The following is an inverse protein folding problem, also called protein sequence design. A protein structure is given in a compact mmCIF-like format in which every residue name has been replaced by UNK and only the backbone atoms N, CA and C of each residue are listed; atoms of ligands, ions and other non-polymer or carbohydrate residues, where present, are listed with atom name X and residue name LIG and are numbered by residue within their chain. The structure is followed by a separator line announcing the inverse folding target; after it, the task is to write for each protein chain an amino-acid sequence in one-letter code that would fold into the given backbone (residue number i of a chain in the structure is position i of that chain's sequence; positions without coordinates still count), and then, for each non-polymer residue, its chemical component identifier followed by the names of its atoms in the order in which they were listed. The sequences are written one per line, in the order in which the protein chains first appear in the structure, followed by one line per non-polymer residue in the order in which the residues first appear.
data_IF_316174045586
#
_entry.id   IF_316174045586
#
_cell.length_a   1.000
_cell.length_b   1.000
_cell.length_c   1.000
_cell.angle_alpha   90.00
_cell.angle_beta   90.00
_cell.angle_gamma   90.00
#
_symmetry.space_group_name_H-M   'P 1'
#
loop_
_entity.id
_entity.type
_entity.pdbx_description
1 polymer ?
#
# COMPACT_ATOMS: atom_id res chain seq x y z
N UNK A 1 -62.75 17.82 -47.02
CA UNK A 1 -64.22 19.13 -46.84
C UNK A 1 -63.96 19.93 -45.38
N UNK A 2 -63.90 20.83 -45.56
CA UNK A 2 -64.78 21.86 -44.28
C UNK A 2 -64.00 22.13 -43.22
N UNK A 3 -63.66 23.24 -42.93
CA UNK A 3 -63.88 24.51 -42.84
C UNK A 3 -63.65 25.40 -41.70
N UNK A 4 -62.67 26.41 -41.73
CA UNK A 4 -62.50 27.74 -41.55
C UNK A 4 -63.52 27.65 -40.37
N UNK A 5 -62.61 28.93 -39.46
CA UNK A 5 -63.32 30.25 -38.94
C UNK A 5 -62.01 30.95 -38.09
N UNK A 6 -61.85 31.93 -38.70
CA UNK A 6 -61.07 33.40 -38.20
C UNK A 6 -61.73 33.94 -37.53
N UNK A 7 -61.55 34.53 -36.24
CA UNK A 7 -61.67 35.56 -35.82
C UNK A 7 -60.44 36.70 -35.44
N UNK A 8 -60.50 38.06 -36.09
CA UNK A 8 -59.62 38.94 -35.45
C UNK A 8 -60.36 40.09 -34.20
N UNK A 9 -59.86 40.31 -32.79
CA UNK A 9 -59.85 41.36 -32.77
C UNK A 9 -59.07 42.36 -32.31
N UNK A 10 -58.72 43.73 -32.69
CA UNK A 10 -58.33 44.36 -32.24
C UNK A 10 -58.84 45.72 -31.26
N UNK A 11 -58.18 46.07 -30.08
CA UNK A 11 -58.64 47.16 -29.77
C UNK A 11 -57.49 47.55 -28.63
N UNK A 12 -57.32 48.39 -28.84
CA UNK A 12 -55.68 49.89 -28.64
C UNK A 12 -55.95 50.40 -26.97
N UNK A 13 -54.94 50.80 -26.38
CA UNK A 13 -54.79 51.79 -25.90
C UNK A 13 -54.63 51.89 -24.08
N UNK A 14 -53.53 52.15 -23.67
CA UNK A 14 -53.15 52.92 -22.27
C UNK A 14 -51.66 53.14 -21.95
N UNK A 15 -50.69 54.23 -22.30
CA UNK A 15 -49.92 54.10 -21.25
C UNK A 15 -50.23 54.59 -20.28
N UNK A 16 -49.50 53.38 -19.36
CA UNK A 16 -49.33 54.65 -17.56
C UNK A 16 -47.69 54.15 -17.29
N UNK A 17 -47.34 55.10 -17.56
CA UNK A 17 -45.90 55.37 -16.63
C UNK A 17 -45.96 55.45 -15.47
N UNK A 18 -45.07 53.93 -14.60
CA UNK A 18 -44.86 54.17 -13.50
C UNK A 18 -43.55 53.70 -13.15
N UNK A 19 -42.74 54.91 -12.32
CA UNK A 19 -41.50 54.81 -11.66
C UNK A 19 -41.63 54.26 -10.32
N UNK A 20 -40.90 52.76 -10.87
CA UNK A 20 -41.36 52.01 -9.33
C UNK A 20 -39.79 51.53 -9.12
N UNK A 21 -39.21 52.03 -8.34
CA UNK A 21 -37.56 51.61 -7.69
C UNK A 21 -38.22 50.53 -6.97
N UNK A 22 -37.54 49.32 -7.94
CA UNK A 22 -37.75 47.80 -7.32
C UNK A 22 -36.01 47.21 -6.32
N UNK A 23 -36.36 46.61 -5.19
CA UNK A 23 -35.01 46.58 -4.77
C UNK A 23 -34.45 45.47 -5.12
N UNK A 24 -32.87 45.84 -6.19
CA UNK A 24 -31.75 45.06 -6.31
C UNK A 24 -32.13 43.45 -5.67
N UNK A 25 -32.00 42.55 -6.54
CA UNK A 25 -31.98 41.47 -6.55
C UNK A 25 -30.59 41.27 -6.05
N UNK A 26 -30.77 40.65 -4.95
CA UNK A 26 -28.95 40.27 -4.40
C UNK A 26 -29.12 38.89 -4.76
N UNK A 27 -27.68 39.12 -5.90
CA UNK A 27 -27.19 38.18 -6.45
C UNK A 27 -26.40 37.72 -5.69
N UNK A 28 -27.01 36.47 -4.76
CA UNK A 28 -26.24 35.58 -3.92
C UNK A 28 -24.82 35.22 -4.43
N UNK A 29 -23.52 35.22 -3.80
CA UNK A 29 -22.42 35.47 -4.15
C UNK A 29 -22.08 33.84 -4.51
N UNK A 30 -21.99 33.84 -5.84
CA UNK A 30 -21.62 32.36 -6.32
C UNK A 30 -20.48 32.12 -5.39
N UNK A 31 -20.41 30.82 -4.65
CA UNK A 31 -19.00 30.33 -4.28
C UNK A 31 -18.23 29.93 -5.01
N UNK A 32 -17.25 30.86 -5.21
CA UNK A 32 -16.04 30.94 -6.04
C UNK A 32 -15.61 29.41 -5.93
N UNK A 33 -15.46 28.73 -6.68
CA UNK A 33 -15.30 27.32 -6.96
C UNK A 33 -13.62 27.37 -6.38
N UNK A 34 -12.62 27.66 -5.32
CA UNK A 34 -11.93 27.75 -5.27
C UNK A 34 -10.83 26.29 -6.10
N UNK A 35 -9.96 26.52 -6.93
CA UNK A 35 -9.63 25.51 -7.55
C UNK A 35 -8.85 24.37 -7.16
N UNK A 36 -9.58 23.23 -7.50
CA UNK A 36 -9.69 22.29 -6.97
C UNK A 36 -8.22 21.83 -6.87
N UNK A 37 -7.18 21.47 -5.97
CA UNK A 37 -6.05 21.02 -5.86
C UNK A 37 -5.86 19.85 -6.89
N UNK A 38 -5.17 19.95 -7.91
CA UNK A 38 -4.71 18.27 -8.21
C UNK A 38 -3.47 17.80 -7.49
N UNK A 39 -4.12 16.32 -7.67
CA UNK A 39 -2.92 15.17 -7.17
C UNK A 39 -2.75 14.15 -7.97
N UNK A 40 -2.12 13.87 -8.62
CA UNK A 40 -1.56 12.58 -9.45
C UNK A 40 -0.85 11.48 -8.60
N UNK A 41 -1.25 10.64 -9.02
CA UNK A 41 -0.87 9.04 -8.36
C UNK A 41 -0.03 8.40 -9.62
N UNK A 42 0.74 7.76 -9.56
CA UNK A 42 2.09 7.05 -10.28
C UNK A 42 2.16 5.69 -9.43
N UNK A 43 1.71 4.78 -10.46
CA UNK A 43 1.35 3.16 -10.30
C UNK A 43 2.23 2.39 -11.18
N UNK A 44 3.02 1.63 -10.48
CA UNK A 44 3.95 0.76 -10.92
C UNK A 44 3.17 -0.41 -11.96
N UNK A 45 2.09 -0.69 -11.32
CA UNK A 45 1.56 -2.10 -12.04
C UNK A 45 -0.07 -1.33 -12.27
N UNK A 46 -1.05 -2.49 -12.29
CA UNK A 46 -2.62 -2.09 -12.90
C UNK A 46 -3.42 -2.00 -11.56
N UNK A 47 -4.30 -1.38 -11.61
CA UNK A 47 -5.71 -1.10 -10.70
C UNK A 47 -5.81 -2.44 -10.08
N UNK A 48 -6.06 -3.39 -11.01
CA UNK A 48 -7.25 -4.61 -11.09
C UNK A 48 -5.42 -5.55 -10.31
N UNK A 49 -4.45 -5.06 -9.67
CA UNK A 49 -3.64 -6.27 -9.38
C UNK A 49 -4.13 -7.76 -8.40
N UNK A 50 -5.20 -6.87 -7.38
CA UNK A 50 -5.49 -6.90 -6.13
C UNK A 50 -4.65 -7.46 -5.23
N UNK A 51 -3.76 -6.34 -5.10
CA UNK A 51 -2.43 -6.23 -4.21
C UNK A 51 -1.96 -4.77 -4.29
N UNK A 52 -0.63 -4.68 -4.61
CA UNK A 52 0.03 -3.05 -4.24
C UNK A 52 -0.47 -2.22 -4.80
N UNK A 53 -1.14 -1.84 -6.40
CA UNK A 53 -1.78 -1.14 -6.97
C UNK A 53 -2.96 -0.95 -6.30
N UNK A 54 -4.14 -1.82 -6.00
CA UNK A 54 -5.26 -1.54 -5.72
C UNK A 54 -5.74 -1.21 -4.36
N UNK A 55 -4.31 -1.43 -3.20
CA UNK A 55 -4.45 -1.06 -2.26
C UNK A 55 -4.28 0.40 -1.92
N UNK A 56 -3.28 1.06 -3.17
CA UNK A 56 -3.23 2.17 -2.92
C UNK A 56 -3.95 3.00 -4.04
N UNK A 57 -5.02 2.61 -4.69
CA UNK A 57 -6.18 3.06 -5.46
C UNK A 57 -7.18 3.37 -4.67
N UNK A 58 -7.73 2.31 -3.65
CA UNK A 58 -8.52 2.31 -2.72
C UNK A 58 -8.29 3.62 -1.78
N UNK A 59 -7.10 3.80 -0.85
CA UNK A 59 -7.16 4.93 0.11
C UNK A 59 -6.83 6.40 -1.20
N UNK A 60 -6.39 6.29 -2.03
CA UNK A 60 -6.79 7.43 -3.13
C UNK A 60 -8.22 7.81 -3.45
N UNK A 61 -9.08 6.28 -3.63
CA UNK A 61 -10.45 7.42 -3.66
C UNK A 61 -11.50 6.97 -2.56
N UNK A 62 -10.43 7.26 -1.38
CA UNK A 62 -10.80 7.44 0.27
C UNK A 62 -10.52 8.61 0.43
N UNK A 63 -9.48 9.23 -0.04
CA UNK A 63 -8.64 10.37 0.28
C UNK A 63 -9.86 11.20 -0.79
N UNK A 64 -9.82 10.61 -1.90
CA UNK A 64 -11.03 12.01 -2.72
C UNK A 64 -12.53 12.10 -2.06
N UNK A 65 -12.80 11.09 -1.54
CA UNK A 65 -14.44 11.26 -0.93
C UNK A 65 -14.18 12.16 0.31
N UNK A 66 -13.05 11.99 1.30
CA UNK A 66 -12.97 12.33 2.67
C UNK A 66 -12.47 14.08 2.70
N UNK A 67 -11.77 14.37 1.57
CA UNK A 67 -10.89 15.89 1.28
C UNK A 67 -11.81 16.43 0.12
N UNK A 68 -12.34 17.62 0.75
CA UNK A 68 -13.05 17.97 -0.27
C UNK A 68 -11.88 19.56 -1.00
N UNK A 69 -12.35 19.37 -2.34
CA UNK A 69 -11.86 20.62 -2.99
C UNK A 69 -10.40 20.21 -3.65
N UNK A 70 -10.50 18.72 -4.17
CA UNK A 70 -8.99 18.20 -4.48
C UNK A 70 -9.71 16.95 -5.79
N UNK A 71 -9.12 16.76 -6.59
CA UNK A 71 -9.09 16.25 -7.80
C UNK A 71 -8.06 14.79 -7.88
N UNK A 72 -8.11 14.09 -7.80
CA UNK A 72 -7.09 12.74 -7.87
C UNK A 72 -6.97 12.20 -9.43
N UNK A 73 -5.96 11.73 -10.17
CA UNK A 73 -5.55 11.39 -11.14
C UNK A 73 -4.37 10.33 -11.08
N UNK A 74 -4.78 9.53 -12.01
CA UNK A 74 -3.68 8.35 -11.72
C UNK A 74 -3.35 7.88 -13.24
N UNK A 75 -2.55 7.06 -13.31
CA UNK A 75 -1.49 6.31 -14.40
C UNK A 75 -0.74 5.36 -13.92
N UNK A 76 -1.11 4.23 -14.57
CA UNK A 76 -1.12 2.89 -14.49
C UNK A 76 0.58 2.22 -15.17
N UNK A 77 0.88 0.92 -14.77
CA UNK A 77 2.01 0.70 -15.45
C UNK A 77 2.95 1.60 -16.11
N UNK A 78 3.52 2.34 -14.84
CA UNK A 78 4.75 3.25 -15.75
C UNK A 78 5.79 2.57 -14.86
N UNK A 79 6.65 2.13 -16.07
CA UNK A 79 8.28 1.53 -15.85
C UNK A 79 8.92 2.65 -14.60
N UNK A 80 10.27 1.79 -13.67
CA UNK A 80 10.42 2.48 -13.07
C UNK A 80 11.84 2.97 -13.98
N UNK A 81 12.04 4.38 -13.81
CA UNK A 81 13.71 4.84 -14.50
C UNK A 81 12.65 6.02 -14.94
N UNK A 82 13.60 6.33 -16.28
CA UNK A 82 13.77 7.58 -16.97
C UNK A 82 11.93 7.67 -17.45
N UNK A 83 11.15 6.88 -17.38
CA UNK A 83 9.23 7.25 -17.94
C UNK A 83 8.51 7.25 -16.82
N UNK A 84 8.78 7.60 -15.48
CA UNK A 84 8.66 7.09 -14.55
C UNK A 84 8.66 9.31 -14.23
N UNK A 85 9.94 9.42 -14.42
CA UNK A 85 10.48 10.85 -14.37
C UNK A 85 9.67 11.76 -15.56
N UNK A 86 9.45 11.29 -16.67
CA UNK A 86 8.78 12.16 -18.05
C UNK A 86 7.34 12.10 -17.41
N UNK A 87 6.65 11.27 -16.70
CA UNK A 87 5.30 11.40 -16.16
C UNK A 87 5.27 12.38 -14.94
N UNK A 88 5.73 12.01 -14.39
CA UNK A 88 5.90 13.26 -13.21
C UNK A 88 5.89 14.97 -13.97
N UNK A 89 7.19 14.75 -14.47
CA UNK A 89 7.54 16.36 -15.17
C UNK A 89 6.30 16.91 -16.01
N UNK A 90 5.28 15.42 -16.85
CA UNK A 90 3.96 15.95 -17.70
C UNK A 90 2.87 16.37 -16.50
N UNK A 91 2.59 15.84 -15.52
CA UNK A 91 1.75 16.25 -13.96
C UNK A 91 2.01 18.09 -13.49
N UNK A 92 3.11 17.97 -13.51
CA UNK A 92 3.71 18.86 -12.67
C UNK A 92 3.47 20.27 -13.55
N UNK A 93 3.95 20.33 -15.00
CA UNK A 93 3.62 21.19 -16.21
C UNK A 93 2.17 21.01 -16.00
N UNK A 94 1.10 20.73 -15.73
CA UNK A 94 -0.21 20.37 -15.75
C UNK A 94 -0.94 20.66 -14.82
N UNK A 95 0.08 21.80 -14.06
CA UNK A 95 -0.52 22.25 -12.40
C UNK A 95 -1.02 21.77 -11.62
N UNK A 96 -0.64 19.91 -11.42
CA UNK A 96 -0.59 19.25 -10.25
C UNK A 96 0.37 19.95 -9.11
N UNK A 97 -0.32 19.69 -7.59
CA UNK A 97 0.39 20.10 -6.88
C UNK A 97 1.14 19.43 -5.96
N UNK A 98 0.57 17.92 -5.92
CA UNK A 98 1.06 17.13 -5.11
C UNK A 98 0.87 15.77 -6.12
N UNK A 99 2.33 14.78 -6.29
CA UNK A 99 2.38 13.70 -7.36
C UNK A 99 3.22 12.53 -5.83
N UNK A 100 2.25 11.19 -6.01
CA UNK A 100 2.58 9.72 -4.63
C UNK A 100 3.43 9.35 -5.96
N UNK A 101 4.10 8.84 -6.00
CA UNK A 101 5.40 7.86 -6.51
C UNK A 101 5.17 6.91 -6.05
N UNK A 102 4.77 5.91 -6.06
CA UNK A 102 4.14 4.31 -5.88
C UNK A 102 5.06 3.23 -6.04
N UNK A 103 6.41 3.94 -6.41
CA UNK A 103 7.26 2.52 -6.33
C UNK A 103 8.90 2.40 -5.43
N UNK A 104 9.67 1.45 -5.33
CA UNK A 104 10.93 1.67 -4.76
C UNK A 104 11.52 2.47 -5.70
N UNK A 105 11.78 2.21 -6.98
CA UNK A 105 12.66 2.74 -8.23
C UNK A 105 12.37 3.75 -8.85
N UNK A 106 11.18 4.76 -8.08
CA UNK A 106 11.27 5.73 -8.87
C UNK A 106 12.31 7.02 -7.70
N UNK A 107 12.78 6.56 -7.21
CA UNK A 107 13.80 7.40 -6.12
C UNK A 107 14.20 8.71 -6.95
N UNK A 108 15.77 7.81 -7.97
CA UNK A 108 16.08 8.92 -8.51
C UNK A 108 15.13 9.80 -9.68
N UNK A 109 14.14 9.20 -10.00
CA UNK A 109 13.28 9.99 -11.29
C UNK A 109 12.63 11.33 -10.50
N UNK A 110 12.57 11.04 -9.19
CA UNK A 110 11.44 11.70 -7.87
C UNK A 110 12.27 12.89 -7.78
N UNK A 111 13.78 12.60 -7.16
CA UNK A 111 14.62 13.36 -6.58
C UNK A 111 14.96 14.72 -7.86
N UNK A 112 15.12 13.66 -9.38
CA UNK A 112 15.51 14.80 -10.33
C UNK A 112 14.58 15.82 -10.62
N UNK A 113 12.94 15.09 -10.85
CA UNK A 113 11.99 15.85 -11.07
C UNK A 113 11.74 17.03 -10.26
N UNK A 114 12.04 16.99 -8.85
CA UNK A 114 11.65 17.64 -7.88
C UNK A 114 12.06 19.31 -7.97
N UNK A 115 13.94 19.09 -8.37
CA UNK A 115 14.37 20.44 -8.52
C UNK A 115 14.20 21.16 -9.86
N UNK A 116 13.36 20.52 -10.59
CA UNK A 116 12.61 21.33 -11.59
C UNK A 116 11.24 21.96 -11.55
N UNK A 117 10.68 21.30 -10.53
CA UNK A 117 9.19 21.54 -10.46
C UNK A 117 9.30 22.03 -8.42
N UNK A 118 9.77 23.00 -8.21
CA UNK A 118 10.41 23.35 -6.67
C UNK A 118 8.47 23.30 -6.06
N UNK A 119 7.91 23.95 -6.73
CA UNK A 119 6.64 24.44 -6.36
C UNK A 119 5.67 23.19 -5.92
N UNK A 120 5.91 22.46 -6.87
CA UNK A 120 4.93 20.81 -6.51
C UNK A 120 5.93 19.93 -5.34
N UNK A 121 4.96 19.21 -4.64
CA UNK A 121 5.19 18.40 -3.41
C UNK A 121 5.26 16.82 -4.01
N UNK A 122 6.19 16.19 -4.16
CA UNK A 122 6.52 14.60 -4.65
C UNK A 122 6.41 13.90 -2.99
N UNK A 123 5.84 12.71 -3.13
CA UNK A 123 5.81 11.64 -1.95
C UNK A 123 6.20 10.42 -2.34
N UNK A 124 7.25 9.95 -1.98
CA UNK A 124 8.02 8.94 -2.97
C UNK A 124 7.88 7.60 -1.89
N UNK A 125 7.34 6.28 -2.33
CA UNK A 125 6.36 5.18 -1.26
C UNK A 125 7.74 4.44 -1.37
N UNK A 126 8.61 3.98 -0.47
CA UNK A 126 9.40 2.89 -0.19
C UNK A 126 10.66 3.88 -0.39
N UNK A 127 10.87 4.64 -0.56
CA UNK A 127 11.96 6.09 -0.47
C UNK A 127 12.88 5.91 0.82
N UNK A 128 13.96 6.24 0.45
CA UNK A 128 14.59 7.15 2.19
C UNK A 128 15.76 7.93 1.69
N UNK A 129 15.58 8.83 0.54
CA UNK A 129 16.26 10.49 0.44
C UNK A 129 15.18 11.10 0.31
N UNK A 130 15.11 11.90 1.72
CA UNK A 130 14.09 13.38 1.29
C UNK A 130 14.65 14.75 0.58
N UNK A 131 14.08 15.94 -0.16
CA UNK A 131 14.80 16.66 -0.36
C UNK A 131 13.60 18.16 0.09
N UNK A 132 13.76 19.40 -0.36
CA UNK A 132 13.22 20.54 0.21
C UNK A 132 11.64 19.94 -0.03
N UNK A 133 11.29 19.96 -1.25
CA UNK A 133 9.68 19.65 -1.86
C UNK A 133 9.60 17.99 -2.07
N UNK A 134 10.53 16.97 -1.66
CA UNK A 134 10.35 15.85 -1.53
C UNK A 134 10.07 15.12 -0.27
N UNK A 135 8.84 14.40 0.41
CA UNK A 135 8.56 13.37 1.54
C UNK A 135 8.71 11.75 0.97
N UNK A 136 9.16 11.11 1.78
CA UNK A 136 9.37 9.82 1.53
C UNK A 136 8.38 9.51 2.63
N UNK A 137 7.89 7.78 2.31
CA UNK A 137 6.62 7.31 3.05
C UNK A 137 6.57 6.07 2.84
N UNK A 138 6.60 5.23 4.17
CA UNK A 138 6.30 3.32 3.98
C UNK A 138 5.81 2.66 5.57
N UNK A 139 4.95 1.63 5.57
CA UNK A 139 4.55 1.22 6.90
C UNK A 139 5.72 0.51 6.70
N UNK A 140 5.83 -0.11 8.23
CA UNK A 140 6.70 -0.81 8.86
C UNK A 140 6.02 -2.56 9.33
N UNK A 141 5.64 -2.83 7.61
CA UNK A 141 5.30 -3.89 7.60
C UNK A 141 5.61 -5.49 7.97
N UNK A 142 6.74 -5.05 8.65
CA UNK A 142 7.75 -5.95 8.90
C UNK A 142 6.79 -6.87 10.68
N UNK A 143 6.67 -5.33 11.59
CA UNK A 143 5.73 -5.76 12.39
C UNK A 143 4.21 -6.97 11.86
N UNK A 144 3.23 -6.56 10.70
CA UNK A 144 2.52 -7.34 10.22
C UNK A 144 3.05 -8.65 9.66
N UNK A 145 4.20 -9.19 9.04
CA UNK A 145 4.48 -9.97 8.49
C UNK A 145 5.11 -11.00 9.87
N UNK A 146 5.45 -9.98 10.84
CA UNK A 146 5.99 -11.49 11.83
C UNK A 146 4.56 -11.63 12.33
N UNK A 147 3.49 -11.51 12.68
CA UNK A 147 1.94 -11.46 13.24
C UNK A 147 1.21 -12.66 12.21
N UNK A 148 1.64 -12.28 11.23
CA UNK A 148 1.50 -13.40 9.87
C UNK A 148 2.30 -14.72 9.86
N UNK A 149 2.95 -14.05 10.34
CA UNK A 149 4.34 -15.56 10.39
C UNK A 149 3.66 -16.60 11.47
N UNK A 150 3.04 -16.00 12.93
CA UNK A 150 2.73 -16.49 13.89
C UNK A 150 1.48 -17.27 13.49
N UNK A 151 0.67 -16.75 12.94
CA UNK A 151 0.06 -17.61 12.27
C UNK A 151 -0.10 -18.82 11.40
N UNK A 152 0.85 -18.60 9.83
CA UNK A 152 1.65 -19.92 9.59
C UNK A 152 2.30 -21.04 9.96
N UNK A 153 3.56 -20.46 11.38
CA UNK A 153 3.75 -21.33 12.04
C UNK A 153 3.01 -22.00 13.08
N UNK A 154 1.77 -21.75 13.35
CA UNK A 154 0.58 -22.29 14.22
C UNK A 154 -0.13 -23.50 13.02
N UNK A 155 -0.10 -22.88 11.85
CA UNK A 155 -1.15 -23.88 10.89
C UNK A 155 -0.75 -24.92 9.98
N UNK A 156 0.81 -24.59 10.27
CA UNK A 156 1.45 -25.58 9.26
C UNK A 156 1.59 -26.89 9.52
N UNK A 157 1.71 -28.05 9.31
CA UNK A 157 1.65 -29.23 9.38
C UNK A 157 3.26 -29.84 9.06
N UNK A 158 3.75 -29.50 8.36
CA UNK A 158 4.27 -30.23 7.35
C UNK A 158 6.26 -29.41 8.16
N UNK A 159 5.98 -28.49 8.64
CA UNK A 159 7.04 -27.45 9.44
C UNK A 159 7.30 -26.73 7.49
N UNK A 160 7.21 -27.04 6.62
CA UNK A 160 7.81 -26.32 5.39
C UNK A 160 6.37 -25.54 4.83
N UNK A 161 7.25 -24.03 4.74
CA UNK A 161 6.53 -22.71 4.33
C UNK A 161 6.90 -22.33 3.30
N UNK A 162 6.29 -22.33 1.96
CA UNK A 162 6.92 -21.43 0.87
C UNK A 162 6.80 -19.95 1.19
N UNK A 163 7.47 -18.78 0.69
CA UNK A 163 7.44 -17.94 0.60
C UNK A 163 7.76 -17.25 -1.11
N UNK A 164 6.57 -16.80 -1.61
CA UNK A 164 6.93 -16.04 -3.13
C UNK A 164 7.89 -14.93 -3.08
N UNK A 165 8.71 -14.18 -3.76
CA UNK A 165 9.48 -13.06 -3.50
C UNK A 165 9.46 -12.42 -4.30
N UNK A 166 9.08 -11.13 -4.88
CA UNK A 166 9.45 -10.42 -5.57
C UNK A 166 11.13 -9.93 -6.04
N UNK A 167 11.36 -9.00 -5.53
CA UNK A 167 12.99 -8.25 -5.74
C UNK A 167 13.88 -8.48 -4.44
N UNK A 168 15.79 -8.87 -4.28
CA UNK A 168 16.16 -8.78 -3.47
C UNK A 168 16.63 -7.41 -2.61
N UNK A 169 15.88 -6.84 -2.20
CA UNK A 169 15.81 -5.48 -1.61
C UNK A 169 15.20 -5.58 -0.07
N UNK A 170 16.14 -4.49 0.15
CA UNK A 170 16.13 -4.55 2.20
C UNK A 170 14.79 -4.68 2.54
N UNK A 171 13.96 -3.99 1.88
CA UNK A 171 12.20 -4.20 2.04
C UNK A 171 11.54 -5.47 2.26
N UNK A 172 12.00 -6.47 1.29
CA UNK A 172 11.70 -7.80 0.93
C UNK A 172 12.27 -8.76 2.05
N UNK A 173 13.26 -7.86 2.19
CA UNK A 173 14.31 -9.08 3.02
C UNK A 173 13.82 -8.90 4.35
N UNK A 174 13.69 -8.01 5.02
CA UNK A 174 13.76 -7.34 6.49
C UNK A 174 11.87 -8.20 6.15
N UNK A 175 10.91 -8.17 5.36
CA UNK A 175 9.40 -8.77 5.07
C UNK A 175 9.50 -10.62 5.68
N UNK A 176 10.41 -11.06 5.14
CA UNK A 176 10.86 -12.47 4.92
C UNK A 176 11.26 -12.60 6.23
N UNK A 177 12.27 -11.91 6.97
CA UNK A 177 12.92 -11.84 7.96
C UNK A 177 11.76 -11.71 9.40
N UNK A 178 11.29 -11.07 9.45
CA UNK A 178 10.34 -11.06 10.06
C UNK A 178 9.31 -11.88 10.58
N UNK A 179 8.75 -12.40 9.41
CA UNK A 179 7.97 -13.73 8.76
C UNK A 179 8.61 -14.78 9.96
N UNK A 180 9.42 -15.07 9.35
CA UNK A 180 10.49 -16.34 9.95
C UNK A 180 10.58 -16.21 11.15
N UNK A 181 10.76 -14.99 11.86
CA UNK A 181 10.89 -14.55 13.29
C UNK A 181 9.55 -15.18 13.92
N UNK A 182 8.10 -14.99 13.35
CA UNK A 182 7.00 -15.64 13.51
C UNK A 182 6.91 -16.61 13.37
N UNK A 183 6.88 -17.58 12.57
CA UNK A 183 7.21 -18.72 12.31
C UNK A 183 7.87 -19.67 13.04
N UNK A 184 9.01 -19.33 13.54
CA UNK A 184 9.84 -19.62 14.62
C UNK A 184 9.33 -19.91 16.02
N UNK A 185 8.83 -18.29 16.19
CA UNK A 185 8.27 -18.37 17.88
C UNK A 185 7.21 -19.38 17.88
N UNK A 186 6.23 -19.46 16.79
CA UNK A 186 5.13 -20.23 16.88
C UNK A 186 5.40 -21.87 16.68
N UNK A 187 6.30 -22.10 15.71
CA UNK A 187 7.08 -23.24 15.71
C UNK A 187 8.49 -23.33 15.38
N UNK A 188 9.03 -23.29 16.63
CA UNK A 188 11.06 -23.72 16.50
C UNK A 188 11.47 -24.83 15.53
N UNK A 189 10.98 -25.62 14.64
CA UNK A 189 11.36 -26.77 13.94
C UNK A 189 10.94 -26.25 12.57
N UNK A 190 9.40 -25.14 12.10
CA UNK A 190 9.10 -24.53 11.00
C UNK A 190 10.45 -24.31 9.88
N UNK A 191 10.49 -24.12 8.53
CA UNK A 191 11.41 -23.44 8.05
C UNK A 191 10.51 -22.59 7.10
N UNK A 192 11.07 -21.35 6.55
CA UNK A 192 10.42 -20.83 5.51
C UNK A 192 11.41 -20.49 4.53
N UNK A 193 10.38 -21.39 2.84
CA UNK A 193 11.74 -21.56 1.88
C UNK A 193 11.36 -20.35 0.89
N UNK A 194 12.11 -19.24 0.44
CA UNK A 194 12.07 -18.66 -0.07
C UNK A 194 12.25 -19.01 -1.71
N UNK A 195 10.82 -18.62 -2.66
CA UNK A 195 11.27 -18.20 -4.46
C UNK A 195 11.47 -17.21 -5.02
N UNK A 196 12.77 -16.70 -5.47
CA UNK A 196 12.40 -15.53 -6.12
C UNK A 196 11.85 -15.29 -7.23
N UNK A 197 11.27 -14.13 -7.97
CA UNK A 197 10.03 -13.92 -9.38
C UNK A 197 10.83 -13.04 -9.71
N UNK A 198 11.83 -12.23 -9.42
CA UNK A 198 12.14 -11.34 -10.10
C UNK A 198 11.58 -10.15 -10.38
N UNK A 199 9.97 -10.10 -10.26
CA UNK A 199 8.79 -9.12 -10.56
C UNK A 199 8.20 -8.78 -9.07
N UNK A 200 7.52 -7.21 -9.39
CA UNK A 200 6.82 -7.01 -8.81
C UNK A 200 4.80 -7.66 -9.07
N UNK A 201 5.22 -7.71 -10.78
CA UNK A 201 3.53 -8.21 -10.93
C UNK A 201 3.63 -9.42 -12.21
N UNK A 202 3.73 -10.51 -11.86
CA UNK A 202 3.59 -11.29 -13.34
C UNK A 202 2.97 -12.63 -12.58
N UNK A 203 1.59 -12.60 -12.50
CA UNK A 203 0.44 -13.86 -12.20
C UNK A 203 1.15 -15.20 -12.53
N UNK A 204 1.99 -15.41 -13.67
CA UNK A 204 2.35 -16.80 -14.43
C UNK A 204 3.55 -17.14 -13.44
N UNK A 205 4.82 -16.62 -13.41
CA UNK A 205 5.82 -16.48 -12.20
C UNK A 205 5.66 -16.52 -10.96
N UNK A 206 4.60 -15.96 -10.61
CA UNK A 206 4.19 -15.84 -9.19
C UNK A 206 3.57 -17.67 -8.61
N UNK A 207 2.69 -17.76 -9.67
CA UNK A 207 2.19 -19.09 -9.83
C UNK A 207 3.12 -20.28 -9.76
N UNK A 208 4.08 -20.18 -10.67
CA UNK A 208 5.47 -21.25 -10.99
C UNK A 208 5.98 -20.90 -9.54
N UNK A 209 6.31 -20.05 -9.22
CA UNK A 209 6.98 -19.76 -7.80
C UNK A 209 6.23 -21.03 -6.73
N UNK A 210 4.67 -20.70 -6.46
CA UNK A 210 4.13 -21.10 -5.54
C UNK A 210 4.03 -22.94 -5.66
N UNK A 211 3.79 -22.87 -7.09
CA UNK A 211 3.68 -24.54 -7.41
C UNK A 211 5.14 -25.09 -7.01
N UNK A 212 6.12 -24.35 -7.64
CA UNK A 212 7.57 -25.36 -7.08
C UNK A 212 7.23 -25.24 -5.56
N UNK A 213 7.42 -24.87 -4.63
CA UNK A 213 7.55 -24.69 -3.58
C UNK A 213 6.32 -25.79 -2.80
N UNK A 214 5.25 -25.49 -2.91
CA UNK A 214 3.98 -26.93 -2.61
C UNK A 214 4.73 -28.19 -3.60
N UNK A 215 5.26 -28.42 -4.49
CA UNK A 215 6.09 -29.53 -4.74
C UNK A 215 6.95 -29.98 -3.80
N UNK A 216 7.68 -29.03 -2.88
CA UNK A 216 8.91 -29.41 -2.37
C UNK A 216 7.74 -29.50 -0.80
N UNK A 217 6.30 -29.89 -0.74
CA UNK A 217 6.06 -29.93 0.56
C UNK A 217 5.67 -28.68 1.19
N UNK A 218 5.30 -27.63 0.73
CA UNK A 218 4.95 -26.34 1.48
C UNK A 218 3.57 -27.14 1.69
N UNK A 219 2.67 -26.42 2.90
CA UNK A 219 1.89 -26.65 3.10
C UNK A 219 0.62 -25.33 3.96
N UNK A 220 1.75 -24.39 3.63
CA UNK A 220 1.42 -22.28 3.87
C UNK A 220 2.52 -21.94 2.97
N UNK A 221 1.49 -21.12 1.67
CA UNK A 221 2.26 -20.21 0.89
C UNK A 221 2.18 -18.61 1.33
N UNK A 222 3.03 -18.19 1.51
CA UNK A 222 3.25 -16.41 1.95
C UNK A 222 3.81 -15.86 0.60
N UNK A 223 3.64 -14.46 0.35
CA UNK A 223 3.95 -13.97 -0.35
C UNK A 223 4.52 -12.46 -0.46
N UNK A 224 4.96 -11.58 -1.01
CA UNK A 224 5.63 -10.97 -1.31
C UNK A 224 5.23 -10.49 -2.61
N UNK A 225 4.24 -10.62 -3.51
CA UNK A 225 3.85 -10.50 -4.74
C UNK A 225 2.51 -9.50 -5.20
N UNK A 226 2.14 -8.83 -6.02
CA UNK A 226 1.04 -8.38 -6.25
C UNK A 226 0.08 -8.87 -6.52
N UNK A 227 -0.15 -9.76 -7.40
CA UNK A 227 -1.43 -10.77 -7.55
C UNK A 227 -1.53 -11.83 -6.71
N UNK A 228 -2.95 -12.45 -6.82
CA UNK A 228 -3.80 -13.33 -5.77
C UNK A 228 -2.99 -14.90 -6.20
N UNK A 229 -2.41 -14.67 -7.33
CA UNK A 229 -1.82 -16.17 -8.13
C UNK A 229 -1.40 -17.29 -6.90
N UNK A 230 -0.29 -16.93 -6.44
CA UNK A 230 0.01 -17.96 -4.99
C UNK A 230 -1.00 -18.31 -4.10
N UNK A 231 -2.01 -17.52 -4.15
CA UNK A 231 -2.78 -17.99 -2.71
C UNK A 231 -3.95 -19.01 -3.35
N UNK A 232 -4.18 -18.96 -4.88
CA UNK A 232 -5.32 -19.78 -5.73
C UNK A 232 -4.51 -21.12 -5.91
N UNK A 233 -3.66 -21.11 -6.35
CA UNK A 233 -1.95 -22.43 -6.26
C UNK A 233 -2.32 -22.66 -4.98
N UNK A 234 -2.02 -22.72 -3.88
CA UNK A 234 -2.69 -23.30 -2.31
C UNK A 234 -3.76 -23.17 -2.29
N UNK A 235 -4.80 -23.06 -2.58
CA UNK A 235 -5.78 -23.07 -2.85
C UNK A 235 -6.28 -24.72 -3.67
N UNK A 236 -6.26 -24.41 -4.35
CA UNK A 236 -5.93 -25.54 -5.31
C UNK A 236 -5.57 -26.87 -5.01
N UNK A 237 -4.15 -26.94 -4.50
CA UNK A 237 -3.65 -28.33 -3.36
C UNK A 237 -3.84 -28.91 -1.97
N UNK A 238 -4.99 -27.71 -1.92
CA UNK A 238 -5.78 -27.96 -0.29
C UNK A 238 -4.97 -27.36 0.62
N UNK A 239 -3.60 -26.32 0.32
CA UNK A 239 -2.57 -26.20 1.06
C UNK A 239 -3.22 -24.44 1.59
N UNK A 240 -2.96 -23.58 2.70
CA UNK A 240 -2.91 -22.73 3.42
C UNK A 240 -2.45 -21.20 2.85
N UNK A 241 -2.60 -20.11 2.65
CA UNK A 241 -2.41 -18.90 2.23
C UNK A 241 -2.28 -18.01 3.00
N UNK A 242 -1.06 -16.73 2.99
CA UNK A 242 -0.71 -15.76 3.32
C UNK A 242 -0.82 -14.46 2.49
N UNK A 243 -2.12 -13.70 2.28
CA UNK A 243 -1.88 -13.10 1.18
C UNK A 243 -1.21 -11.05 1.31
N UNK A 244 -1.01 -10.92 0.90
CA UNK A 244 -0.37 -9.20 0.87
C UNK A 244 -0.88 -8.05 0.37
N UNK A 245 -0.65 -6.91 1.07
CA UNK A 245 -0.94 -5.68 0.79
C UNK A 245 -2.58 -5.33 0.76
N UNK A 246 -3.77 -6.37 0.31
CA UNK A 246 -5.00 -6.19 0.72
C UNK A 246 -5.48 -7.36 1.00
N UNK A 247 -6.86 -7.21 1.77
CA UNK A 247 -7.46 -8.53 1.85
C UNK A 247 -7.68 -9.30 0.64
N UNK A 248 -7.20 -10.33 0.26
CA UNK A 248 -7.16 -11.40 -0.78
C UNK A 248 -7.75 -12.31 -0.22
N UNK A 249 -8.47 -12.77 0.61
CA UNK A 249 -9.68 -13.79 1.29
C UNK A 249 -10.74 -14.23 0.23
N UNK A 250 -11.25 -13.58 -0.90
CA UNK A 250 -12.55 -13.71 -2.13
C UNK A 250 -11.32 -14.58 -2.98
N UNK A 251 -10.44 -13.94 -3.08
CA UNK A 251 -9.62 -15.39 -4.31
C UNK A 251 -8.76 -16.67 -3.85
N UNK A 252 -8.80 -16.29 -2.77
CA UNK A 252 -8.81 -18.64 -2.22
C UNK A 252 -9.64 -18.52 -0.79
N UNK A 253 -10.69 -18.48 -0.68
CA UNK A 253 -11.14 -18.14 0.81
C UNK A 253 -11.07 -19.99 1.00
N UNK A 254 -11.13 -20.31 0.84
CA UNK A 254 -10.72 -21.86 1.91
C UNK A 254 -9.19 -22.26 2.13
N UNK A 255 -7.99 -21.19 1.14
CA UNK A 255 -7.15 -21.16 1.75
C UNK A 255 -6.37 -20.14 2.54
N UNK A 256 -7.30 -18.52 2.53
CA UNK A 256 -6.77 -17.49 3.19
C UNK A 256 -6.36 -17.40 4.65
N UNK A 257 -5.29 -17.63 5.47
CA UNK A 257 -5.18 -17.24 7.01
C UNK A 257 -5.30 -16.21 7.39
N UNK A 258 -4.88 -15.51 6.77
CA UNK A 258 -4.87 -13.40 7.05
C UNK A 258 -3.97 -13.05 5.88
N UNK A 259 -4.30 -11.85 5.89
CA UNK A 259 -2.70 -10.64 4.97
C UNK A 259 -2.47 -9.46 5.83
N UNK A 260 -0.81 -9.45 5.64
CA UNK A 260 -0.39 -8.54 6.11
C UNK A 260 -1.04 -7.09 4.86
N UNK A 261 -1.51 -5.91 5.21
CA UNK A 261 -2.15 -5.02 4.55
C UNK A 261 -1.85 -3.54 4.70
N UNK A 262 -1.72 -2.66 4.06
CA UNK A 262 -1.84 -1.44 4.29
C UNK A 262 -2.75 -0.39 4.02
N UNK A 263 -3.14 0.27 4.96
CA UNK A 263 -4.13 1.52 5.30
C UNK A 263 -3.45 2.60 4.77
N UNK A 264 -3.26 3.18 3.63
CA UNK A 264 -2.69 4.01 2.73
C UNK A 264 -3.12 5.37 3.32
N UNK A 265 -4.76 5.50 3.31
CA UNK A 265 -5.44 6.77 3.55
C UNK A 265 -5.07 7.17 4.93
N UNK A 266 -4.61 6.33 6.14
CA UNK A 266 -3.57 7.19 7.38
C UNK A 266 -2.83 7.70 7.02
N UNK A 267 -2.01 7.77 5.63
CA UNK A 267 -1.00 8.86 5.71
C UNK A 267 -1.50 9.47 4.47
N UNK A 268 -2.00 9.38 3.29
CA UNK A 268 -2.74 10.18 2.10
C UNK A 268 -3.49 11.25 2.61
N UNK A 269 -4.30 10.93 3.98
CA UNK A 269 -5.38 12.06 4.18
C UNK A 269 -4.56 13.18 5.08
N UNK A 270 -3.89 13.14 5.85
CA UNK A 270 -3.63 14.26 6.87
C UNK A 270 -2.41 15.00 6.01
N UNK A 271 -1.71 14.29 5.03
CA UNK A 271 -0.69 14.42 4.47
C UNK A 271 -1.01 15.66 3.12
N UNK A 272 -2.06 15.51 2.73
CA UNK A 272 -2.85 16.11 1.72
C UNK A 272 -3.34 17.38 2.24
N UNK A 273 -4.21 17.47 3.60
CA UNK A 273 -4.56 18.26 4.44
C UNK A 273 -3.12 19.21 5.04
N UNK A 274 -2.11 18.82 5.04
CA UNK A 274 -1.08 19.57 4.98
C UNK A 274 -0.68 20.48 4.04
N UNK A 275 -0.65 20.02 2.75
CA UNK A 275 -0.17 20.48 1.59
C UNK A 275 -1.41 21.70 1.38
N UNK A 276 -2.49 21.45 1.34
CA UNK A 276 -3.81 22.25 1.09
C UNK A 276 -3.43 23.56 2.17
N UNK A 277 -3.16 23.06 3.71
CA UNK A 277 -3.08 24.34 4.47
C UNK A 277 -1.63 24.90 4.24
N UNK A 278 -0.65 24.92 3.28
CA UNK A 278 0.72 25.24 3.47
C UNK A 278 1.64 25.17 4.86
N UNK A 279 1.12 23.99 5.35
CA UNK A 279 1.95 23.33 6.87
C UNK A 279 2.61 22.29 5.95
N UNK A 280 3.01 22.02 4.98
CA UNK A 280 3.80 20.43 4.51
C UNK A 280 5.29 21.05 4.79
N UNK A 281 5.85 19.61 5.47
CA UNK A 281 6.96 19.66 5.19
C UNK A 281 7.41 18.45 4.74
N UNK A 282 8.71 18.14 4.01
CA UNK A 282 9.52 16.57 3.78
C UNK A 282 9.91 16.14 5.33
N UNK A 283 9.41 14.97 5.08
CA UNK A 283 9.40 14.28 6.29
C UNK A 283 9.73 13.03 5.53
N UNK A 284 10.47 11.33 6.36
CA UNK A 284 10.77 10.73 6.26
C UNK A 284 8.99 10.02 7.25
N UNK A 285 8.57 9.11 6.54
CA UNK A 285 7.11 8.68 7.16
C UNK A 285 7.13 7.25 7.41
N UNK A 286 7.47 6.73 8.24
CA UNK A 286 7.66 5.07 8.69
C UNK A 286 7.14 4.72 9.74
N UNK A 287 5.83 4.44 10.09
CA UNK A 287 5.13 4.37 10.93
C UNK A 287 4.41 2.95 10.89
N UNK A 288 3.74 2.45 11.70
CA UNK A 288 3.81 0.99 12.08
C UNK A 288 2.22 0.26 12.48
N UNK A 289 1.92 -0.49 13.19
CA UNK A 289 0.43 -0.94 13.20
C UNK A 289 -0.17 -0.50 14.60
N UNK A 290 1.24 0.56 15.32
CA UNK A 290 0.10 1.54 16.14
C UNK A 290 -0.74 2.43 15.65
N UNK A 291 -0.05 3.39 14.67
CA UNK A 291 -0.41 4.26 13.98
C UNK A 291 -1.94 4.13 12.73
N UNK A 292 -1.69 2.36 12.81
CA UNK A 292 -2.72 2.00 11.61
C UNK A 292 -2.47 1.75 10.68
N UNK A 293 -1.46 1.81 9.81
CA UNK A 293 -0.93 2.35 8.51
C UNK A 293 -0.36 0.87 8.09
N UNK A 294 0.00 -0.27 8.60
CA UNK A 294 -0.21 -1.42 8.55
C UNK A 294 -1.26 -2.30 9.73
N UNK A 295 -1.42 -3.15 8.68
CA UNK A 295 -2.42 -4.09 9.46
C UNK A 295 -2.59 -5.90 9.35
N UNK A 296 -3.32 -6.34 9.65
CA UNK A 296 -3.66 -7.59 9.42
C UNK A 296 -5.20 -7.93 9.13
N UNK A 297 -5.57 -8.37 7.28
CA UNK A 297 -6.54 -8.52 7.24
C UNK A 297 -7.50 -10.14 8.19
N UNK A 298 -8.94 -9.70 8.16
CA UNK A 298 -9.43 -10.20 9.06
C UNK A 298 -9.47 -12.24 9.11
N UNK A 299 -9.09 -12.92 9.88
CA UNK A 299 -8.50 -14.14 9.99
C UNK A 299 -9.75 -15.07 8.70
N UNK A 300 -9.12 -16.07 8.39
CA UNK A 300 -9.76 -16.73 7.51
C UNK A 300 -10.45 -17.70 8.55
N UNK A 301 -11.62 -18.43 7.79
CA UNK A 301 -12.64 -19.33 9.28
C UNK A 301 -11.81 -20.19 9.48
N UNK A 302 -10.86 -21.04 9.46
CA UNK A 302 -10.31 -22.01 10.09
C UNK A 302 -9.02 -21.61 10.90
N UNK A 303 -8.64 -20.47 10.89
CA UNK A 303 -7.79 -20.09 12.07
C UNK A 303 -7.99 -20.59 13.55
N UNK A 304 -7.59 -20.78 14.38
CA UNK A 304 -8.50 -20.89 15.37
C UNK A 304 -8.02 -20.14 16.50
N UNK A 305 -8.98 -19.98 17.78
CA UNK A 305 -9.04 -18.87 18.35
C UNK A 305 -7.73 -18.63 19.11
N UNK A 306 -7.25 -19.93 19.68
CA UNK A 306 -5.76 -19.70 20.72
C UNK A 306 -4.78 -19.16 19.42
N UNK A 307 -5.15 -19.08 18.19
CA UNK A 307 -3.71 -18.81 17.44
C UNK A 307 -4.00 -17.27 17.28
N UNK A 308 -5.65 -16.96 17.07
CA UNK A 308 -5.62 -15.52 17.48
C UNK A 308 -5.26 -14.51 18.60
N UNK A 309 -5.58 -15.26 19.70
CA UNK A 309 -5.46 -14.92 21.04
C UNK A 309 -4.20 -14.45 21.28
N UNK A 310 -2.59 -15.52 20.74
CA UNK A 310 -1.27 -15.07 20.85
C UNK A 310 -0.85 -14.34 19.48
N UNK A 311 -1.74 -14.10 18.29
CA UNK A 311 -1.21 -12.67 17.43
C UNK A 311 -2.17 -11.73 18.53
N UNK A 312 -2.79 -11.14 18.66
CA UNK A 312 -3.58 -10.04 19.65
C UNK A 312 -2.42 -9.71 20.70
N UNK A 313 -1.99 -10.85 21.69
CA UNK A 313 -1.03 -10.65 22.58
C UNK A 313 0.26 -10.00 22.18
N UNK A 314 0.64 -10.32 21.18
CA UNK A 314 1.86 -10.08 20.46
C UNK A 314 1.79 -8.77 19.95
N UNK A 315 0.61 -8.36 19.28
CA UNK A 315 0.34 -6.66 18.39
C UNK A 315 0.51 -5.82 19.83
N UNK A 316 -0.49 -6.23 20.66
CA UNK A 316 -0.28 -5.29 21.82
C UNK A 316 1.02 -4.73 22.43
N UNK A 317 2.04 -5.68 22.47
CA UNK A 317 3.14 -5.46 23.00
C UNK A 317 3.97 -4.70 21.80
N UNK A 318 3.90 -4.79 20.09
CA UNK A 318 4.51 -4.07 19.35
C UNK A 318 3.79 -2.90 19.67
N UNK A 319 2.31 -2.63 19.65
CA UNK A 319 1.70 -1.13 19.63
C UNK A 319 1.82 -0.27 20.95
N UNK A 320 2.08 -1.22 21.80
CA UNK A 320 2.59 -0.19 22.91
C UNK A 320 3.94 -0.20 23.21
N UNK A 321 5.35 -0.29 22.45
CA UNK A 321 6.31 -0.15 22.26
C UNK A 321 7.30 -0.91 23.46
N UNK A 322 6.81 -1.85 24.27
CA UNK A 322 7.27 -2.61 24.78
C UNK A 322 8.46 -3.64 24.17
N UNK A 323 7.75 -4.11 22.73
CA UNK A 323 8.80 -5.11 22.43
C UNK A 323 8.56 -4.56 20.55
N UNK A 324 9.57 -5.12 19.57
CA UNK A 324 9.34 -4.91 18.27
C UNK A 324 10.18 -6.69 17.65
N UNK A 325 9.82 -6.78 16.75
CA UNK A 325 10.41 -8.05 16.22
C UNK A 325 12.14 -7.84 15.95
N UNK A 326 12.72 -7.11 15.91
CA UNK A 326 14.21 -7.40 15.36
C UNK A 326 15.03 -6.54 16.64
N UNK A 327 14.58 -6.47 17.89
CA UNK A 327 14.92 -7.12 19.68
C UNK A 327 15.57 -8.36 19.32
N UNK A 328 16.63 -8.27 19.89
CA UNK A 328 17.96 -9.41 20.17
C UNK A 328 17.31 -10.49 21.32
N UNK A 329 17.38 -11.56 21.18
CA UNK A 329 18.44 -12.35 20.38
C UNK A 329 18.16 -12.72 19.02
N UNK A 330 18.97 -11.75 18.13
CA UNK A 330 18.32 -12.55 16.55
C UNK A 330 19.93 -13.20 15.87
N UNK A 331 19.71 -14.33 14.92
CA UNK A 331 20.80 -14.91 14.64
C UNK A 331 20.52 -14.69 13.17
N UNK A 332 21.61 -15.16 12.42
CA UNK A 332 21.31 -15.40 11.15
C UNK A 332 21.06 -16.92 10.61
N UNK A 333 21.07 -17.01 9.27
CA UNK A 333 21.07 -18.33 8.49
C UNK A 333 21.84 -19.31 9.13
N UNK A 334 23.39 -19.23 9.69
CA UNK A 334 24.16 -19.77 9.96
C UNK A 334 24.12 -20.31 11.27
N UNK A 335 23.28 -19.38 11.94
CA UNK A 335 23.39 -19.75 13.08
C UNK A 335 24.09 -18.41 14.19
N UNK A 336 24.80 -17.61 13.41
CA UNK A 336 25.72 -16.64 14.17
C UNK A 336 24.78 -15.48 14.29
N UNK A 337 25.26 -15.15 15.62
CA UNK A 337 24.47 -13.82 16.66
C UNK A 337 24.89 -12.44 16.27
N UNK A 338 23.71 -12.33 15.17
CA UNK A 338 23.61 -10.49 14.67
C UNK A 338 23.54 -9.70 16.06
N UNK A 339 22.38 -10.07 16.87
CA UNK A 339 21.88 -8.94 18.21
C UNK A 339 21.68 -9.74 19.19
N UNK A 340 21.92 -9.29 20.44
CA UNK A 340 22.15 -10.16 21.43
C UNK A 340 21.19 -9.64 22.08
N UNK A 341 20.67 -10.08 23.36
CA UNK A 341 19.44 -10.22 24.45
C UNK A 341 19.81 -8.21 24.80
N UNK A 342 18.16 -7.76 24.24
CA UNK A 342 19.07 -6.16 24.68
C UNK A 342 18.53 -5.37 23.74
N UNK A 343 19.35 -5.82 22.69
CA UNK A 343 19.98 -4.68 21.90
C UNK A 343 18.93 -5.02 20.23
N UNK A 344 18.53 -3.40 19.64
CA UNK A 344 17.99 -3.26 18.99
C UNK A 344 18.43 -3.25 17.57
N UNK A 345 18.09 -3.26 16.93
CA UNK A 345 18.20 -3.22 14.85
C UNK A 345 17.30 -1.72 14.94
N UNK A 346 18.59 -0.96 14.65
CA UNK A 346 18.12 0.19 14.23
C UNK A 346 17.49 0.71 13.03
N UNK A 347 16.75 1.38 12.61
CA UNK A 347 16.04 2.24 11.57
C UNK A 347 16.97 1.61 10.32
N UNK A 348 17.89 2.79 10.92
CA UNK A 348 19.15 2.32 9.48
C UNK A 348 19.90 1.03 8.94
N UNK A 349 20.26 0.41 10.14
CA UNK A 349 20.23 -1.13 10.19
C UNK A 349 19.26 -1.61 9.27
N UNK A 350 17.85 -1.76 9.77
CA UNK A 350 16.84 -2.37 9.26
C UNK A 350 16.34 -2.17 7.28
N UNK A 351 17.16 -0.85 7.01
CA UNK A 351 16.86 -0.39 5.72
C UNK A 351 18.21 -0.69 4.67
N UNK A 352 19.56 -1.39 5.50
CA UNK A 352 19.82 -1.63 4.75
C UNK A 352 20.08 -3.33 4.76
N UNK A 353 18.93 -3.62 5.27
CA UNK A 353 19.10 -5.84 5.64
C UNK A 353 19.24 -5.98 4.56
N UNK A 354 20.70 -7.04 4.59
CA UNK A 354 20.93 -7.78 3.24
C UNK A 354 21.38 -9.10 3.38
N UNK A 355 20.61 -9.86 4.61
CA UNK A 355 21.08 -11.10 5.33
C UNK A 355 19.93 -11.89 6.14
N UNK A 356 19.63 -13.15 6.14
CA UNK A 356 18.70 -13.88 6.39
C UNK A 356 18.57 -14.17 7.71
N UNK A 357 17.79 -14.13 8.68
CA UNK A 357 17.06 -14.87 9.90
C UNK A 357 17.88 -16.41 9.66
N UNK A 358 18.04 -16.50 10.80
CA UNK A 358 17.87 -18.43 11.24
C UNK A 358 16.35 -18.82 11.14
N UNK A 359 16.26 -19.68 9.77
CA UNK A 359 14.94 -20.93 9.88
C UNK A 359 14.36 -19.89 8.25
N UNK A 360 15.23 -18.99 7.95
CA UNK A 360 14.80 -19.08 6.44
C UNK A 360 15.88 -19.61 5.27
N UNK A 361 15.43 -20.61 4.67
CA UNK A 361 16.03 -21.49 3.84
C UNK A 361 15.79 -20.71 2.08
N UNK A 362 17.00 -20.86 1.19
CA UNK A 362 16.80 -20.12 0.31
C UNK A 362 18.01 -18.84 0.19
N UNK A 363 18.95 -18.80 -1.27
CA UNK A 363 19.65 -17.55 -1.51
C UNK A 363 19.28 -16.25 -1.46
N UNK A 364 20.02 -15.45 -1.31
CA UNK A 364 19.33 -13.64 -1.77
C UNK A 364 20.55 -13.51 -2.85
N UNK A 365 19.48 -13.72 -4.03
CA UNK A 365 20.44 -13.11 -5.44
C UNK A 365 20.92 -11.86 -5.35
N UNK A 366 22.23 -11.71 -6.18
CA UNK A 366 23.27 -10.84 -6.30
C UNK A 366 22.91 -10.14 -7.51
#
# INVERSE_FOLDING_TARGET
MRRHFLFLWIIAGALLLFCGCGPGSGKSPEKSGGDEMKIAFIYVGPVGDAGWTTAHDEARKKLEREVPGIKTSIIENVPEGADAGRVMSQYARNGYRMIFATSFGYMDPVLATAKDFPNVVFEHCGGYKTDKNVGTYFGRMYQARYLSGLVAGKMTKTGKIGYVAAHPIPEVIRGIDAFAIGVREANPKAAVHVVWTHSWYDPAKEREAAESLLDLSADVIAQHQDTAAPQQAAEKRGCYSIGYNTDMSSFAPRAHLTAPVFNWEKFYIPDVISVKEGKWVPQNYWKGLKEGVVDLAPFGPMVPDDVKKLVSEKRKLIESGEWDVFWGPVKDQSGALKFKEGEKMTDDQMLKLNWFVEGVSGEIPR
#
